data_IF_522670609350
#
_entry.id   IF_522670609350
#
_cell.length_a   1.000
_cell.length_b   1.000
_cell.length_c   1.000
_cell.angle_alpha   90.00
_cell.angle_beta   90.00
_cell.angle_gamma   90.00
#
_symmetry.space_group_name_H-M   'P 1'
#
loop_
_entity.id
_entity.type
_entity.pdbx_description
1 polymer ?
#
# COMPACT_ATOMS: atom_id res chain seq x y z
N UNK A 1 0.05 7.66 -13.12
CA UNK A 1 1.62 7.53 -13.59
C UNK A 1 2.06 7.29 -14.99
N UNK A 2 1.85 8.63 -15.80
CA UNK A 2 1.73 8.49 -17.35
C UNK A 2 3.12 9.07 -17.41
N UNK A 3 3.74 9.66 -16.95
CA UNK A 3 5.38 10.21 -17.23
C UNK A 3 6.38 8.96 -16.84
N UNK A 4 5.86 7.81 -15.95
CA UNK A 4 6.75 7.02 -16.33
C UNK A 4 6.26 6.24 -17.18
N UNK A 5 5.53 5.87 -17.64
CA UNK A 5 4.92 5.14 -18.63
C UNK A 5 5.50 5.59 -20.06
N UNK A 6 6.28 7.09 -20.19
CA UNK A 6 6.49 7.63 -21.62
C UNK A 6 8.45 7.29 -21.31
N UNK A 7 8.82 6.33 -20.71
CA UNK A 7 9.76 6.20 -20.32
C UNK A 7 11.09 6.84 -21.16
N UNK A 8 11.04 8.22 -20.36
CA UNK A 8 11.46 9.49 -20.92
C UNK A 8 13.09 9.06 -20.15
N UNK A 9 12.73 9.27 -19.12
CA UNK A 9 13.62 8.74 -17.75
C UNK A 9 14.73 7.75 -18.35
N UNK A 10 16.09 8.49 -18.43
CA UNK A 10 16.94 7.06 -19.06
C UNK A 10 17.23 5.83 -18.58
N UNK A 11 17.60 6.46 -16.96
CA UNK A 11 17.51 5.00 -15.89
C UNK A 11 16.58 3.78 -15.90
N UNK A 12 15.46 3.97 -16.19
CA UNK A 12 13.87 3.87 -16.37
C UNK A 12 14.33 2.71 -17.65
N UNK A 13 13.98 4.03 -18.73
CA UNK A 13 14.28 3.13 -19.76
C UNK A 13 14.92 2.38 -20.62
N UNK A 14 16.62 1.99 -19.45
CA UNK A 14 17.21 1.18 -19.60
C UNK A 14 17.21 0.00 -18.92
N UNK A 15 16.48 -0.15 -17.45
CA UNK A 15 16.72 -0.46 -16.57
C UNK A 15 15.74 -1.30 -15.59
N UNK A 16 13.98 -0.60 -16.23
CA UNK A 16 13.08 -0.80 -16.01
C UNK A 16 11.83 -2.14 -16.44
N UNK A 17 11.50 -3.13 -16.08
CA UNK A 17 10.31 -3.52 -16.81
C UNK A 17 9.16 -3.31 -16.12
N UNK A 18 8.71 -2.35 -16.76
CA UNK A 18 7.10 -1.43 -17.02
C UNK A 18 6.03 -2.91 -16.97
N UNK A 19 6.17 -4.36 -17.31
CA UNK A 19 5.13 -5.59 -17.29
C UNK A 19 5.06 -5.49 -15.78
N UNK A 20 6.43 -5.28 -15.48
CA UNK A 20 6.12 -5.84 -13.68
C UNK A 20 6.58 -4.58 -12.86
N UNK A 21 5.39 -4.00 -12.38
CA UNK A 21 5.42 -2.68 -11.68
C UNK A 21 4.70 -3.05 -9.91
N UNK A 22 5.44 -2.65 -8.94
CA UNK A 22 4.70 -2.49 -8.04
C UNK A 22 4.77 -1.34 -7.01
N UNK A 23 3.66 -0.76 -6.37
CA UNK A 23 3.73 0.31 -5.61
C UNK A 23 3.81 -0.20 -4.21
N UNK A 24 4.88 0.82 -3.38
CA UNK A 24 5.38 0.61 -2.09
C UNK A 24 5.09 1.68 -1.39
N UNK A 25 4.89 1.51 0.00
CA UNK A 25 5.06 2.56 0.66
C UNK A 25 5.05 2.63 2.52
N UNK A 26 5.69 3.77 3.18
CA UNK A 26 5.27 2.97 4.56
C UNK A 26 4.36 4.44 5.12
N UNK A 27 3.87 4.11 6.46
CA UNK A 27 2.82 4.74 7.11
C UNK A 27 1.84 5.88 5.85
N UNK A 28 2.01 7.38 5.63
CA UNK A 28 1.78 7.83 4.79
C UNK A 28 1.61 7.36 3.46
N UNK A 29 2.88 7.15 3.40
CA UNK A 29 3.79 6.42 2.03
C UNK A 29 2.80 5.18 1.51
N UNK A 30 2.45 4.46 2.69
CA UNK A 30 1.10 3.27 2.57
C UNK A 30 -0.09 3.80 1.39
N UNK A 31 -0.46 4.50 2.54
CA UNK A 31 -2.10 5.43 2.45
C UNK A 31 -2.01 5.98 0.53
N UNK A 32 -0.84 6.55 0.52
CA UNK A 32 -0.56 7.32 -0.81
C UNK A 32 -0.30 5.85 -1.84
N UNK A 33 0.36 5.36 -1.87
CA UNK A 33 0.81 3.57 -2.51
C UNK A 33 -0.77 3.06 -2.84
N UNK A 34 -1.90 2.85 -1.56
CA UNK A 34 -3.06 2.18 -1.73
C UNK A 34 -4.05 3.29 -2.75
N UNK A 35 -4.19 4.53 -2.28
CA UNK A 35 -5.07 5.39 -3.20
C UNK A 35 -4.64 5.39 -4.55
N UNK A 36 -3.08 5.49 -4.95
CA UNK A 36 -3.12 5.30 -6.11
C UNK A 36 -3.07 3.93 -7.17
N UNK A 37 -3.00 2.86 -6.47
CA UNK A 37 -4.00 1.54 -6.93
C UNK A 37 -5.22 1.96 -6.81
N UNK A 38 -6.12 2.82 -5.96
CA UNK A 38 -7.41 2.27 -6.33
C UNK A 38 -7.52 3.61 -7.60
N UNK A 39 -6.80 4.69 -7.69
CA UNK A 39 -6.97 5.59 -8.57
C UNK A 39 -6.72 5.10 -9.95
N UNK A 40 -5.99 3.70 -10.30
CA UNK A 40 -5.36 3.61 -11.20
C UNK A 40 -6.94 2.46 -11.82
N UNK A 41 -7.74 2.41 -10.94
CA UNK A 41 -9.01 1.17 -11.31
C UNK A 41 -10.03 1.79 -12.20
N UNK A 42 -10.02 3.54 -11.91
CA UNK A 42 -11.17 4.53 -12.14
C UNK A 42 -10.70 5.27 -13.58
N UNK A 43 -9.11 5.35 -13.97
CA UNK A 43 -8.82 6.09 -15.08
C UNK A 43 -9.32 4.72 -16.52
N UNK A 44 -10.07 5.35 -16.69
CA UNK A 44 -10.82 4.73 -18.33
C UNK A 44 -9.59 4.49 -19.33
N UNK A 45 -8.43 5.19 -19.44
CA UNK A 45 -6.87 5.25 -20.07
C UNK A 45 -6.25 3.78 -19.35
N UNK A 46 -7.40 2.65 -19.01
CA UNK A 46 -6.75 1.03 -18.64
C UNK A 46 -5.42 0.62 -19.42
N UNK A 47 -5.58 1.09 -20.56
CA UNK A 47 -4.48 0.60 -21.97
C UNK A 47 -3.35 1.64 -21.79
N UNK A 48 -3.76 2.62 -21.59
CA UNK A 48 -2.53 3.86 -22.15
C UNK A 48 -1.31 4.12 -21.09
N UNK A 49 -1.67 3.64 -19.85
CA UNK A 49 -0.58 3.95 -19.04
C UNK A 49 1.00 2.75 -19.51
N UNK A 50 1.02 1.40 -20.00
CA UNK A 50 1.59 0.96 -20.77
C UNK A 50 2.75 0.44 -19.54
N UNK A 51 2.18 0.45 -18.41
CA UNK A 51 2.49 -0.28 -16.71
C UNK A 51 1.46 -1.00 -16.37
N UNK A 52 2.31 -2.33 -16.30
CA UNK A 52 1.77 -3.45 -15.32
C UNK A 52 1.31 -3.47 -13.71
N UNK A 53 0.49 -3.42 -13.68
CA UNK A 53 0.80 -3.25 -11.69
C UNK A 53 0.19 -4.66 -11.45
N UNK A 54 1.55 -5.23 -10.69
CA UNK A 54 1.31 -6.73 -10.41
C UNK A 54 1.52 -6.92 -8.55
N UNK A 55 1.62 -5.65 -8.11
CA UNK A 55 1.18 -5.74 -6.44
C UNK A 55 1.65 -4.95 -5.79
N UNK A 56 1.31 -5.05 -4.61
CA UNK A 56 1.31 -3.40 -3.51
C UNK A 56 1.83 -4.04 -2.55
N UNK A 57 2.53 -3.30 -1.80
CA UNK A 57 3.14 -3.06 -0.37
C UNK A 57 2.64 -1.90 0.80
N UNK A 58 2.21 -2.49 1.65
CA UNK A 58 1.62 -1.33 2.61
C UNK A 58 2.22 -1.57 3.82
N UNK A 59 3.23 -0.63 4.29
CA UNK A 59 3.98 -0.79 5.55
C UNK A 59 3.45 -0.46 6.81
N UNK A 60 3.29 -0.46 7.66
CA UNK A 60 2.97 0.16 8.86
C UNK A 60 1.38 1.56 8.01
N UNK A 61 0.82 1.14 7.98
CA UNK A 61 0.01 1.22 7.38
C UNK A 61 -0.63 2.63 7.75
N UNK A 62 -0.63 4.18 7.20
CA UNK A 62 -1.58 5.17 7.92
C UNK A 62 -3.20 5.18 7.37
N UNK A 63 -3.82 4.35 7.76
CA UNK A 63 -5.11 4.18 7.52
C UNK A 63 -5.69 4.74 8.65
N UNK A 64 -7.30 4.93 8.47
CA UNK A 64 -8.21 5.09 9.46
C UNK A 64 -9.21 3.73 10.11
N UNK A 65 -9.41 3.76 10.81
CA UNK A 65 -10.45 2.82 11.63
C UNK A 65 -11.32 3.73 12.53
N UNK A 66 -12.23 4.39 12.22
CA UNK A 66 -12.98 5.13 12.43
C UNK A 66 -12.64 6.55 13.95
N UNK A 67 -11.52 6.39 13.99
CA UNK A 67 -10.87 6.87 14.91
C UNK A 67 -10.34 8.42 14.34
N UNK A 68 -10.76 9.84 14.52
CA UNK A 68 -10.13 10.96 14.61
C UNK A 68 -8.77 10.53 14.69
N UNK A 69 -7.72 11.59 13.47
CA UNK A 69 -6.78 11.72 13.46
C UNK A 69 -6.54 13.21 13.02
N UNK A 70 -5.37 14.12 14.15
CA UNK A 70 -5.06 15.38 13.93
C UNK A 70 -4.14 15.68 12.55
N UNK A 71 -3.37 14.57 12.32
CA UNK A 71 -2.45 14.82 10.99
C UNK A 71 -3.73 14.84 9.46
N UNK A 72 -4.37 13.79 9.63
CA UNK A 72 -5.71 14.02 8.84
C UNK A 72 -6.15 15.05 8.45
N UNK A 73 -6.54 15.43 9.85
CA UNK A 73 -7.87 17.08 10.24
C UNK A 73 -7.11 18.15 9.24
N UNK A 74 -5.24 17.80 9.67
CA UNK A 74 -4.80 19.21 8.81
C UNK A 74 -4.27 19.13 7.38
N UNK A 75 -4.32 17.65 6.50
CA UNK A 75 -4.26 17.63 5.64
C UNK A 75 -5.37 17.78 4.38
N UNK A 76 -6.71 17.43 5.36
CA UNK A 76 -7.60 17.62 5.05
C UNK A 76 -8.80 18.08 5.31
N UNK A 77 -8.54 19.51 5.38
CA UNK A 77 -9.68 20.48 6.51
C UNK A 77 -10.97 20.24 5.48
N UNK A 78 -10.94 20.19 4.50
CA UNK A 78 -12.24 19.60 4.01
C UNK A 78 -13.18 18.90 4.03
N UNK A 79 -12.53 17.76 4.75
CA UNK A 79 -12.85 16.35 4.97
C UNK A 79 -12.56 15.96 6.41
N UNK A 80 -12.39 16.57 7.60
CA UNK A 80 -11.85 15.71 9.01
C UNK A 80 -12.23 14.97 9.08
N UNK A 81 -13.21 14.22 8.75
CA UNK A 81 -13.89 13.14 9.01
C UNK A 81 -13.28 12.23 8.92
N UNK A 82 -13.40 10.64 10.06
CA UNK A 82 -12.40 9.66 9.86
C UNK A 82 -12.87 8.67 9.05
N UNK A 83 -14.18 9.07 8.23
CA UNK A 83 -14.80 8.47 7.44
C UNK A 83 -14.37 8.56 5.76
N UNK A 84 -13.84 9.60 5.28
CA UNK A 84 -12.85 9.40 3.71
C UNK A 84 -12.25 8.42 3.67
N UNK A 85 -12.86 7.77 2.28
CA UNK A 85 -12.32 6.42 1.82
C UNK A 85 -10.80 6.90 1.78
N UNK A 86 -10.57 7.52 1.47
CA UNK A 86 -8.95 8.16 1.18
C UNK A 86 -8.01 7.81 2.28
N UNK A 87 -8.61 8.07 3.39
CA UNK A 87 -7.91 7.78 4.88
C UNK A 87 -8.27 6.60 5.35
N UNK A 88 -10.07 6.47 5.23
CA UNK A 88 -10.32 4.66 5.71
C UNK A 88 -10.90 4.13 4.67
N UNK A 89 -10.34 3.25 4.76
CA UNK A 89 -10.98 2.45 2.86
C UNK A 89 -11.74 1.37 3.31
N UNK A 90 -12.15 1.04 4.62
CA UNK A 90 -12.49 -0.23 5.05
C UNK A 90 -14.18 0.28 5.18
N UNK A 91 -14.40 1.46 5.33
CA UNK A 91 -16.04 2.34 5.04
C UNK A 91 -16.47 2.12 4.07
N UNK A 92 -16.18 1.62 3.04
CA UNK A 92 -16.66 0.97 1.70
C UNK A 92 -16.31 0.04 1.02
N UNK A 93 -16.22 -1.10 1.99
CA UNK A 93 -15.16 -2.49 1.23
C UNK A 93 -15.61 -2.48 -0.10
N UNK A 94 -16.86 -2.89 -0.54
CA UNK A 94 -16.58 -2.78 -2.04
C UNK A 94 -16.14 -2.07 -3.34
N UNK A 95 -15.10 -1.01 -2.74
CA UNK A 95 -14.29 -0.25 -3.48
C UNK A 95 -13.28 -1.40 -3.60
N UNK A 96 -12.73 -1.99 -2.80
CA UNK A 96 -11.28 -2.77 -2.48
C UNK A 96 -11.76 -3.54 -3.54
N UNK A 97 -12.88 -4.14 -4.29
CA UNK A 97 -12.84 -5.04 -5.17
C UNK A 97 -12.82 -4.31 -6.16
N UNK A 98 -12.48 -3.53 -6.49
CA UNK A 98 -11.25 -2.94 -7.63
C UNK A 98 -10.31 -2.80 -7.69
N UNK A 99 -9.15 -2.99 -6.53
CA UNK A 99 -7.62 -2.80 -6.90
C UNK A 99 -7.17 -4.12 -7.98
N UNK A 100 -6.50 -3.60 -9.04
CA UNK A 100 -6.18 -3.19 -9.98
C UNK A 100 -4.87 -4.41 -10.25
N UNK A 101 -4.01 -4.63 -9.06
CA UNK A 101 -2.91 -5.23 -8.68
C UNK A 101 -3.92 -6.85 -8.41
N UNK A 102 -3.05 -7.65 -8.61
CA UNK A 102 -3.32 -9.05 -8.07
C UNK A 102 -2.38 -9.47 -6.75
N UNK A 103 -1.83 -9.01 -6.43
CA UNK A 103 -1.07 -9.13 -5.03
C UNK A 103 -1.12 -8.21 -4.10
N UNK A 104 -1.25 -7.80 -2.78
CA UNK A 104 -0.89 -7.31 -1.73
C UNK A 104 0.02 -7.55 -0.81
N UNK A 105 0.83 -7.27 -0.47
CA UNK A 105 1.65 -7.64 1.50
C UNK A 105 1.25 -6.27 2.06
N UNK A 106 0.92 -6.73 3.45
CA UNK A 106 0.46 -6.09 4.56
C UNK A 106 1.74 -6.16 5.47
N UNK A 107 2.73 -5.31 5.96
CA UNK A 107 3.54 -5.35 7.07
C UNK A 107 3.14 -4.48 8.62
N UNK A 108 2.57 -5.17 9.12
CA UNK A 108 2.38 -4.34 10.63
C UNK A 108 3.55 -4.52 11.76
N UNK A 109 3.33 -4.16 13.03
CA UNK A 109 4.20 -3.57 13.71
C UNK A 109 3.49 -3.72 15.22
N UNK A 110 3.94 -5.12 15.84
CA UNK A 110 3.37 -5.57 17.48
C UNK A 110 2.74 -3.78 18.38
N UNK A 111 3.94 -2.91 18.39
CA UNK A 111 3.55 -2.29 19.64
C UNK A 111 3.56 -0.90 18.76
N UNK A 112 3.63 -0.63 16.84
CA UNK A 112 2.22 0.04 16.76
C UNK A 112 1.04 0.53 16.55
N UNK A 113 0.56 1.70 17.07
CA UNK A 113 -0.57 2.24 17.33
C UNK A 113 -1.33 2.03 16.11
N UNK A 114 -0.74 2.30 14.91
CA UNK A 114 -1.29 1.74 13.71
C UNK A 114 -2.01 0.63 13.43
N UNK A 115 -1.21 -0.67 13.86
CA UNK A 115 -1.44 -1.96 13.96
C UNK A 115 -2.47 -2.39 13.03
N UNK A 116 -3.54 -2.49 14.40
CA UNK A 116 -5.27 -2.97 13.98
C UNK A 116 -5.79 -2.48 12.62
N UNK A 117 -5.22 -1.08 12.27
CA UNK A 117 -5.49 -0.63 11.05
C UNK A 117 -5.28 -1.71 9.62
N UNK A 118 -4.16 -1.89 10.12
CA UNK A 118 -3.59 -2.76 8.88
C UNK A 118 -4.32 -4.39 9.23
N UNK A 119 -4.34 -4.90 9.92
CA UNK A 119 -5.67 -5.83 10.15
C UNK A 119 -6.64 -5.59 9.92
N UNK A 120 -7.34 -4.76 9.90
CA UNK A 120 -8.83 -4.21 10.11
C UNK A 120 -8.41 -4.19 8.25
N UNK A 121 -7.91 -3.27 7.86
CA UNK A 121 -8.05 -3.62 5.80
C UNK A 121 -7.72 -4.86 5.26
N UNK A 122 -6.81 -6.08 6.17
CA UNK A 122 -6.57 -7.33 5.88
C UNK A 122 -8.09 -7.85 5.92
N UNK A 123 -8.27 -7.90 6.76
CA UNK A 123 -10.18 -8.53 6.30
C UNK A 123 -10.90 -7.36 5.92
N UNK A 124 -11.10 -6.99 5.42
CA UNK A 124 -11.86 -5.61 4.40
C UNK A 124 -11.84 -6.15 2.95
N UNK A 125 -10.68 -6.41 2.59
CA UNK A 125 -9.46 -6.69 1.30
C UNK A 125 -10.05 -8.18 1.22
N UNK A 126 -10.05 -8.74 2.47
CA UNK A 126 -10.56 -10.76 2.14
C UNK A 126 -11.94 -10.87 1.50
N UNK A 127 -12.94 -10.01 2.37
CA UNK A 127 -14.41 -9.81 2.15
C UNK A 127 -14.96 -9.17 1.59
N UNK A 128 -14.07 -8.09 0.64
CA UNK A 128 -14.92 -7.15 -0.73
C UNK A 128 -14.79 -7.63 -1.77
N UNK A 129 -14.50 -9.06 -1.74
CA UNK A 129 -14.78 -9.68 -3.32
C UNK A 129 -13.60 -9.37 -4.59
N UNK A 130 -12.60 -8.97 -3.84
CA UNK A 130 -11.08 -8.40 -4.73
C UNK A 130 -10.79 -9.74 -5.02
N UNK A 131 -10.53 -10.36 -6.15
CA UNK A 131 -9.90 -11.76 -7.03
C UNK A 131 -8.46 -12.08 -6.34
N UNK A 132 -8.05 -11.27 -5.61
CA UNK A 132 -6.27 -11.16 -5.86
C UNK A 132 -5.67 -11.96 -4.18
N UNK A 133 -4.65 -12.10 -4.02
CA UNK A 133 -3.99 -12.87 -3.10
C UNK A 133 -3.60 -11.42 -1.90
N UNK A 134 -3.21 -11.74 -0.86
CA UNK A 134 -3.27 -10.75 0.54
C UNK A 134 -2.35 -11.61 1.18
N UNK A 135 -0.89 -10.93 1.70
CA UNK A 135 -0.50 -11.39 2.71
C UNK A 135 -0.58 -10.55 3.74
N UNK A 136 -0.32 -10.85 5.22
CA UNK A 136 0.02 -10.06 6.43
C UNK A 136 1.02 -10.66 6.73
N UNK A 137 1.69 -9.84 7.61
CA UNK A 137 2.90 -10.15 8.25
C UNK A 137 3.25 -8.99 9.47
N UNK A 138 3.53 -9.80 10.36
CA UNK A 138 3.75 -8.53 11.79
C UNK A 138 4.90 -9.09 12.33
N UNK A 139 5.64 -8.00 12.87
CA UNK A 139 6.86 -7.86 13.38
C UNK A 139 6.55 -7.44 15.18
N UNK A 140 6.70 -8.70 15.83
CA UNK A 140 5.49 -8.72 17.32
C UNK A 140 6.04 -7.79 17.97
N UNK A 141 7.50 -7.35 18.30
CA UNK A 141 7.66 -6.42 19.37
C UNK A 141 8.46 -4.77 18.90
N UNK A 142 8.35 -4.46 17.84
CA UNK A 142 8.40 -3.15 17.06
C UNK A 142 7.27 -2.41 17.17
N UNK A 143 7.88 -0.80 16.89
CA UNK A 143 7.49 0.42 16.67
C UNK A 143 7.16 0.66 15.36
N UNK A 144 6.25 1.55 14.96
CA UNK A 144 5.97 2.51 13.97
C UNK A 144 7.08 2.66 12.95
N UNK A 145 7.29 2.19 11.72
CA UNK A 145 8.25 2.44 11.32
C UNK A 145 9.61 2.32 11.22
N UNK A 146 9.56 1.58 12.61
CA UNK A 146 10.95 1.03 12.84
C UNK A 146 12.34 0.60 11.91
N UNK A 147 12.09 0.35 10.71
CA UNK A 147 12.42 -0.36 9.53
C UNK A 147 13.46 0.91 9.18
N UNK A 148 13.11 1.98 9.32
CA UNK A 148 13.42 3.60 8.88
C UNK A 148 14.64 4.23 9.85
N UNK A 149 14.76 3.35 11.23
CA UNK A 149 15.14 4.23 12.27
C UNK A 149 16.31 3.36 12.32
N UNK A 150 16.90 2.09 12.54
CA UNK A 150 17.67 1.32 12.29
C UNK A 150 17.38 -0.11 11.48
N UNK A 151 18.29 0.50 10.02
CA UNK A 151 18.29 -0.34 9.20
C UNK A 151 19.33 -2.26 9.32
N UNK A 152 20.13 -2.08 10.12
CA UNK A 152 20.75 -2.67 10.20
C UNK A 152 20.74 -4.16 11.49
N UNK A 153 19.58 -3.92 12.48
CA UNK A 153 18.90 -5.18 13.26
C UNK A 153 18.18 -5.98 12.77
N UNK A 154 18.26 -7.41 13.12
CA UNK A 154 17.49 -8.32 12.93
C UNK A 154 16.15 -8.28 12.24
N UNK A 155 15.24 -7.70 13.27
CA UNK A 155 13.53 -7.19 12.71
C UNK A 155 13.76 -6.32 11.13
N UNK A 156 14.27 -5.32 10.89
CA UNK A 156 14.55 -4.17 9.83
C UNK A 156 14.88 -5.42 8.57
N UNK A 157 16.33 -6.29 8.78
CA UNK A 157 15.93 -6.92 8.20
C UNK A 157 15.41 -8.23 7.94
N UNK A 158 14.64 -8.61 8.51
CA UNK A 158 13.56 -9.66 8.37
C UNK A 158 12.39 -9.13 7.66
N UNK A 159 12.05 -7.79 7.91
CA UNK A 159 10.93 -6.62 7.02
C UNK A 159 11.80 -6.87 5.96
N UNK A 160 12.98 -6.54 5.13
CA UNK A 160 13.38 -6.39 4.06
C UNK A 160 13.06 -7.42 2.91
N UNK A 161 13.42 -8.80 4.06
CA UNK A 161 13.66 -9.53 3.46
C UNK A 161 12.24 -10.28 2.85
N UNK A 162 11.14 -9.58 3.63
CA UNK A 162 9.77 -9.99 2.89
C UNK A 162 9.14 -9.07 2.07
N UNK A 163 9.74 -7.84 1.66
CA UNK A 163 9.68 -6.91 0.62
C UNK A 163 10.29 -8.00 -0.81
N UNK A 164 10.85 -8.32 0.30
CA UNK A 164 12.42 -8.66 -1.23
C UNK A 164 12.25 -10.24 -1.92
N UNK A 165 11.76 -11.01 -0.63
CA UNK A 165 10.60 -11.71 -1.34
C UNK A 165 9.44 -11.87 -2.31
N UNK A 166 8.97 -10.89 -1.57
CA UNK A 166 7.16 -10.56 -2.48
C UNK A 166 7.73 -9.57 -3.92
N UNK A 167 8.78 -8.78 -3.82
CA UNK A 167 8.99 -8.59 -5.66
C UNK A 167 9.55 -9.07 -5.98
N UNK A 168 10.12 -10.77 -5.74
CA UNK A 168 10.68 -11.12 -6.79
C UNK A 168 9.99 -12.68 -6.81
N UNK A 169 8.11 -12.27 -6.18
CA UNK A 169 7.42 -13.70 -6.48
C UNK A 169 6.98 -13.90 -8.05
N UNK A 170 7.32 -14.64 -9.27
CA UNK A 170 7.04 -14.76 -10.12
C UNK A 170 5.10 -14.96 -9.91
N UNK A 171 4.72 -14.60 -10.90
CA UNK A 171 3.42 -14.76 -11.19
C UNK A 171 2.99 -15.24 -12.42
#
# INVERSE_FOLDING_TARGET
>A
MKWVAQGTDPWLKTHADFSRVFLAGDSAGANIAHNMMMRASVDEDKHTIGLRLVGMTLIHPFFGNDEPNKIWTYICPENPRSDDPRFNPTVHPSLLSRLVCPKVLICTAGSDFYKDRGWTYYEALKGSGWGGEVEIRETEVEDHVFDLVDTNFENARCLMKWLADFFHQTG
#
